data_IF_930050869185
#
_entry.id   IF_930050869185
#
_cell.length_a   1.000
_cell.length_b   1.000
_cell.length_c   1.000
_cell.angle_alpha   90.00
_cell.angle_beta   90.00
_cell.angle_gamma   90.00
#
_symmetry.space_group_name_H-M   'P 1'
#
loop_
_entity.id
_entity.type
_entity.pdbx_description
1 polymer ?
#
# COMPACT_ATOMS: atom_id res chain seq x y z
N UNK A 1 29.62 0.64 2.06
CA UNK A 1 30.48 0.67 3.44
C UNK A 1 30.91 2.07 3.65
N UNK A 2 29.58 3.01 4.21
CA UNK A 2 29.67 4.18 4.02
C UNK A 2 28.30 4.50 5.05
N UNK A 3 27.35 3.78 4.91
CA UNK A 3 25.92 3.96 5.70
C UNK A 3 25.81 3.78 6.67
N UNK A 4 26.61 2.49 7.37
CA UNK A 4 26.04 2.10 8.40
C UNK A 4 26.26 2.50 10.01
N UNK A 5 27.14 3.87 9.57
CA UNK A 5 27.86 4.70 11.01
C UNK A 5 26.98 5.63 11.63
N UNK A 6 25.95 6.40 10.55
CA UNK A 6 25.10 6.89 11.08
C UNK A 6 23.57 6.32 11.67
N UNK A 7 23.38 5.52 11.57
CA UNK A 7 21.98 4.82 12.35
C UNK A 7 22.53 4.75 13.87
N UNK A 8 23.61 3.79 14.28
CA UNK A 8 23.95 3.95 16.09
C UNK A 8 23.98 5.22 16.79
N UNK A 9 24.39 6.53 16.45
CA UNK A 9 24.34 7.76 17.50
C UNK A 9 23.10 7.96 17.63
N UNK A 10 22.04 7.96 16.78
CA UNK A 10 20.56 8.18 17.61
C UNK A 10 20.04 7.10 18.40
N UNK A 11 20.45 5.81 18.43
CA UNK A 11 20.13 5.11 19.11
C UNK A 11 20.54 5.42 20.63
N UNK A 12 21.35 5.79 21.15
CA UNK A 12 22.23 5.91 22.02
C UNK A 12 22.02 7.24 22.89
N UNK A 13 21.13 8.34 22.28
CA UNK A 13 20.51 9.68 22.95
C UNK A 13 19.19 9.48 23.75
N UNK A 14 19.02 8.06 23.18
CA UNK A 14 17.56 7.95 24.22
C UNK A 14 17.68 7.41 25.67
N UNK A 15 18.60 7.27 26.30
CA UNK A 15 19.25 6.52 27.39
C UNK A 15 19.57 7.60 28.60
N UNK A 16 20.02 8.55 28.05
CA UNK A 16 20.65 9.46 29.21
C UNK A 16 19.51 10.69 29.82
N UNK A 17 18.69 10.65 29.55
CA UNK A 17 17.84 12.13 30.22
C UNK A 17 16.86 11.65 31.40
N UNK A 18 17.27 10.48 32.02
CA UNK A 18 16.40 10.50 33.16
C UNK A 18 17.59 10.69 34.59
N UNK A 19 17.95 11.85 34.58
CA UNK A 19 18.60 11.75 36.12
C UNK A 19 18.57 13.22 36.36
N UNK A 20 18.08 13.64 37.82
CA UNK A 20 18.39 15.03 37.74
C UNK A 20 17.61 16.05 38.11
N UNK A 21 16.48 16.68 39.10
CA UNK A 21 16.75 17.94 39.27
C UNK A 21 16.41 17.52 40.95
N UNK A 22 16.68 17.75 42.62
CA UNK A 22 16.19 17.82 43.37
C UNK A 22 16.27 19.42 43.46
N UNK A 23 15.12 19.89 44.60
CA UNK A 23 15.15 20.58 45.57
C UNK A 23 15.30 21.60 45.47
N UNK A 24 13.98 23.00 45.79
CA UNK A 24 14.06 24.33 46.56
C UNK A 24 13.14 24.87 47.34
N UNK A 25 13.02 24.95 48.65
CA UNK A 25 12.08 25.67 49.34
C UNK A 25 11.23 26.37 49.08
N UNK A 26 9.83 26.63 49.74
CA UNK A 26 9.49 27.88 50.36
C UNK A 26 9.87 29.18 50.09
N UNK A 27 8.72 30.22 50.15
CA UNK A 27 8.34 30.98 50.79
C UNK A 27 6.58 31.28 50.75
N UNK A 28 5.92 31.01 52.49
CA UNK A 28 4.78 31.54 52.61
C UNK A 28 4.09 33.03 52.56
N UNK A 29 3.52 33.54 51.69
CA UNK A 29 2.88 34.54 52.56
C UNK A 29 1.69 34.74 52.61
N UNK A 30 0.96 34.21 53.33
CA UNK A 30 -0.31 35.02 53.50
C UNK A 30 -1.58 36.19 53.67
N UNK A 31 -2.43 36.13 52.56
CA UNK A 31 -3.56 36.98 53.51
C UNK A 31 -4.63 37.05 53.15
N UNK A 32 -5.68 36.49 53.24
CA UNK A 32 -6.88 37.50 53.29
C UNK A 32 -8.34 37.32 52.03
N UNK A 33 -8.82 35.98 52.34
CA UNK A 33 -10.81 36.69 52.15
C UNK A 33 -11.47 37.34 51.25
N UNK A 34 -11.84 36.37 50.32
CA UNK A 34 -13.82 36.54 49.89
C UNK A 34 -13.87 35.53 49.25
N UNK A 35 -14.71 34.95 50.18
CA UNK A 35 -15.93 33.85 49.86
C UNK A 35 -16.15 33.89 48.20
N UNK A 36 -15.44 33.57 47.42
CA UNK A 36 -16.01 33.34 46.04
C UNK A 36 -16.37 31.65 45.93
N UNK A 37 -17.57 30.60 45.63
CA UNK A 37 -17.65 29.62 45.14
C UNK A 37 -16.81 29.08 44.03
N UNK A 38 -15.44 28.86 44.56
CA UNK A 38 -14.89 28.07 43.83
C UNK A 38 -15.18 26.70 43.09
N UNK A 39 -16.33 26.94 42.11
CA UNK A 39 -15.93 25.64 41.45
C UNK A 39 -14.87 25.19 41.07
N UNK A 40 -13.95 24.39 41.47
CA UNK A 40 -12.79 23.85 41.29
C UNK A 40 -13.27 23.17 39.63
N UNK A 41 -12.64 24.11 38.80
CA UNK A 41 -11.92 23.71 37.51
C UNK A 41 -11.58 22.65 37.73
N UNK A 42 -11.76 20.91 38.01
CA UNK A 42 -11.02 19.68 37.63
C UNK A 42 -10.05 19.51 36.39
N UNK A 43 -9.27 20.55 36.33
CA UNK A 43 -8.25 20.63 35.14
C UNK A 43 -8.00 18.77 34.85
N UNK A 44 -8.82 18.10 33.91
CA UNK A 44 -8.56 17.08 33.36
C UNK A 44 -6.81 17.36 32.89
N UNK A 45 -6.13 15.75 33.31
CA UNK A 45 -5.00 16.24 32.98
C UNK A 45 -4.96 15.51 31.71
N UNK A 46 -3.52 16.02 30.64
CA UNK A 46 -2.88 16.11 29.67
C UNK A 46 -3.19 14.41 29.50
N UNK A 47 -4.03 14.15 28.40
CA UNK A 47 -3.74 12.85 28.03
C UNK A 47 -3.95 12.46 26.43
N UNK A 48 -3.22 11.48 25.34
CA UNK A 48 -3.32 11.33 24.53
C UNK A 48 -3.73 9.84 24.39
N UNK A 49 -4.44 9.09 23.81
CA UNK A 49 -4.89 7.87 23.13
C UNK A 49 -5.37 7.57 22.25
N UNK A 50 -4.91 5.98 21.89
CA UNK A 50 -5.29 5.77 20.60
C UNK A 50 -6.77 5.60 20.70
N UNK A 51 -7.89 5.84 19.86
CA UNK A 51 -9.53 5.61 20.15
C UNK A 51 -9.54 4.63 18.91
N UNK A 52 -9.22 4.24 17.69
CA UNK A 52 -9.70 3.57 16.89
C UNK A 52 -8.27 3.48 15.92
N UNK A 53 -8.56 2.27 15.07
CA UNK A 53 -7.53 1.79 14.25
C UNK A 53 -8.46 1.27 13.19
N UNK A 54 -8.03 1.72 11.88
CA UNK A 54 -9.10 0.54 10.17
C UNK A 54 -7.62 0.47 9.93
N UNK A 55 -8.07 -0.85 9.11
CA UNK A 55 -7.45 -1.56 8.29
C UNK A 55 -8.50 -1.75 6.96
N UNK A 56 -7.32 -1.40 5.92
CA UNK A 56 -7.87 -1.51 4.85
C UNK A 56 -7.19 -1.76 3.58
N UNK A 57 -7.68 -2.76 2.36
CA UNK A 57 -7.06 -2.94 1.37
C UNK A 57 -6.73 -1.51 0.51
N UNK A 58 -5.19 -1.37 -0.10
CA UNK A 58 -5.20 -0.57 -0.75
C UNK A 58 -6.10 -1.32 -2.54
N UNK A 59 -6.89 -0.16 -2.80
CA UNK A 59 -7.42 -0.41 -4.33
C UNK A 59 -6.15 0.03 -5.61
N UNK A 60 -5.35 0.87 -5.27
CA UNK A 60 -3.97 0.46 -6.02
C UNK A 60 -2.99 -0.04 -6.45
N UNK A 61 -2.81 -1.34 -5.25
CA UNK A 61 -1.60 -1.74 -4.62
C UNK A 61 -2.55 -3.30 -3.76
N UNK A 62 -2.32 -3.98 -4.45
CA UNK A 62 -3.28 -5.68 -3.82
C UNK A 62 -2.10 -5.88 -3.14
N UNK A 63 -1.01 -5.47 -2.72
CA UNK A 63 0.15 -6.36 -1.98
C UNK A 63 0.32 -5.00 -1.07
N UNK A 64 -0.84 -4.10 -0.63
CA UNK A 64 -0.50 -2.87 0.34
C UNK A 64 -1.62 -2.97 1.27
N UNK A 65 -1.87 -2.40 2.41
CA UNK A 65 -3.00 -2.29 3.45
C UNK A 65 -2.63 -0.69 3.48
N UNK A 66 -4.16 0.03 4.06
CA UNK A 66 -3.48 1.47 4.74
C UNK A 66 -4.06 0.72 6.72
N UNK A 67 -3.52 1.84 6.95
CA UNK A 67 -3.55 1.17 8.75
C UNK A 67 -3.84 2.78 9.27
N UNK A 68 -5.08 3.47 9.24
CA UNK A 68 -5.74 4.88 10.06
C UNK A 68 -5.73 4.82 11.35
N UNK A 69 -5.27 5.29 11.67
CA UNK A 69 -5.31 5.82 13.41
C UNK A 69 -6.02 6.74 13.74
N UNK A 70 -6.66 7.10 14.78
CA UNK A 70 -7.16 7.65 15.06
C UNK A 70 -7.12 8.33 16.67
N UNK A 71 -6.71 9.46 16.55
CA UNK A 71 -6.05 9.61 18.47
C UNK A 71 -6.84 10.69 18.96
N UNK A 72 -7.35 10.73 20.04
CA UNK A 72 -7.29 11.46 21.16
C UNK A 72 -6.66 12.55 21.72
N UNK A 73 -6.87 13.94 22.17
CA UNK A 73 -6.34 14.36 23.14
C UNK A 73 -7.11 14.90 23.23
N UNK A 74 -6.86 14.62 24.97
CA UNK A 74 -7.61 15.81 26.39
C UNK A 74 -6.71 16.94 26.84
N UNK A 75 -7.13 18.00 26.72
CA UNK A 75 -6.31 19.13 27.42
C UNK A 75 -4.48 19.18 26.91
N UNK A 76 -4.79 18.52 25.73
CA UNK A 76 -3.43 18.66 25.19
C UNK A 76 -2.54 19.74 25.24
N UNK A 77 -1.63 19.90 25.39
CA UNK A 77 -0.29 20.90 25.15
C UNK A 77 0.02 21.21 24.15
N UNK A 78 0.75 22.32 23.29
CA UNK A 78 1.31 22.35 22.16
C UNK A 78 2.70 21.45 22.55
N UNK A 79 2.55 20.80 21.43
CA UNK A 79 3.96 19.79 21.28
C UNK A 79 3.93 18.97 19.88
N UNK A 80 4.90 18.21 19.75
CA UNK A 80 5.22 17.41 18.50
C UNK A 80 5.18 15.51 19.25
N UNK A 81 4.55 15.12 18.42
CA UNK A 81 4.64 13.46 19.08
C UNK A 81 5.10 12.72 17.82
N UNK A 82 5.78 11.72 18.11
CA UNK A 82 5.69 10.40 17.21
C UNK A 82 5.12 9.32 17.15
N UNK A 83 4.49 9.20 15.81
CA UNK A 83 3.81 7.81 16.20
C UNK A 83 4.02 6.32 15.18
N UNK A 84 4.39 5.69 15.85
CA UNK A 84 5.14 4.73 15.44
C UNK A 84 4.69 3.27 15.23
N UNK A 85 4.63 2.75 14.08
CA UNK A 85 3.68 1.36 13.40
C UNK A 85 4.84 0.28 13.67
N UNK A 86 4.81 -0.53 14.28
CA UNK A 86 5.45 -2.21 14.35
C UNK A 86 5.12 -3.34 14.00
N UNK A 87 5.38 -4.12 13.48
CA UNK A 87 5.10 -5.42 13.07
C UNK A 87 6.08 -6.24 13.46
N UNK A 88 5.64 -7.35 14.44
CA UNK A 88 6.68 -7.83 15.23
C UNK A 88 7.61 -7.82 15.88
N UNK A 89 7.75 -6.35 16.55
CA UNK A 89 8.75 -5.39 17.04
C UNK A 89 9.22 -4.87 16.47
N UNK A 90 9.63 -5.06 14.83
CA UNK A 90 10.52 -4.36 13.79
C UNK A 90 9.48 -3.11 13.95
N UNK A 91 9.74 -1.67 13.63
CA UNK A 91 9.84 -0.85 12.89
C UNK A 91 9.28 -0.75 11.38
N UNK A 92 8.27 -0.67 11.06
CA UNK A 92 7.65 -0.49 9.58
C UNK A 92 7.56 0.57 8.85
N UNK A 93 7.16 1.53 10.02
CA UNK A 93 6.42 2.93 10.21
C UNK A 93 6.57 4.20 11.09
N UNK A 94 6.86 5.42 10.88
CA UNK A 94 6.88 6.58 11.32
C UNK A 94 6.40 7.72 10.97
N UNK A 95 5.66 8.47 12.07
CA UNK A 95 5.40 9.71 11.29
C UNK A 95 5.35 10.54 12.69
N UNK A 96 5.33 11.79 12.59
CA UNK A 96 5.05 13.05 13.67
C UNK A 96 3.98 13.98 13.00
N UNK A 97 3.13 14.08 14.81
CA UNK A 97 2.14 15.02 14.76
C UNK A 97 2.30 15.89 15.53
N UNK A 98 1.87 17.38 14.92
CA UNK A 98 2.02 18.20 15.73
C UNK A 98 0.88 18.68 16.35
N UNK A 99 0.84 18.36 18.33
CA UNK A 99 -0.24 18.29 18.84
C UNK A 99 -0.40 19.80 19.57
N UNK A 100 -2.08 20.41 19.01
CA UNK A 100 -2.81 21.65 19.48
C UNK A 100 -3.66 21.91 20.74
N UNK A 101 -3.42 22.24 21.74
CA UNK A 101 -3.82 22.71 22.65
C UNK A 101 -5.63 23.07 22.38
N UNK A 102 -5.90 23.33 21.33
CA UNK A 102 -7.43 23.28 21.05
C UNK A 102 -7.94 22.62 20.17
N UNK A 103 -7.30 20.97 19.31
CA UNK A 103 -7.50 20.20 18.87
C UNK A 103 -7.63 19.23 19.48
N UNK A 104 -8.74 18.22 19.35
CA UNK A 104 -8.87 16.87 20.17
C UNK A 104 -9.08 15.96 19.10
N UNK A 105 -8.96 15.57 17.95
CA UNK A 105 -8.93 14.58 17.06
C UNK A 105 -7.51 14.83 15.95
N UNK A 106 -6.93 13.52 15.93
CA UNK A 106 -5.95 13.44 15.00
C UNK A 106 -5.82 12.71 14.43
N UNK A 107 -5.63 12.00 12.79
CA UNK A 107 -5.40 10.62 12.63
C UNK A 107 -4.27 10.89 11.78
N UNK A 108 -3.58 9.77 11.49
CA UNK A 108 -2.33 9.27 10.80
C UNK A 108 -2.72 7.95 10.31
N UNK A 109 -2.70 7.86 9.00
CA UNK A 109 -2.91 7.15 8.01
C UNK A 109 -1.26 6.68 7.86
N UNK A 110 -1.10 5.51 7.95
CA UNK A 110 0.13 4.19 7.10
C UNK A 110 -0.19 3.34 5.60
N UNK A 111 0.63 3.27 5.18
CA UNK A 111 0.44 2.42 4.06
C UNK A 111 1.54 1.34 4.12
N UNK A 112 1.39 0.72 4.03
CA UNK A 112 2.18 -0.80 4.31
C UNK A 112 2.47 -2.01 2.93
N UNK A 113 3.12 -2.03 2.86
CA UNK A 113 3.28 -3.21 1.77
C UNK A 113 4.65 -4.14 1.77
N UNK A 114 4.93 -4.77 1.01
CA UNK A 114 5.95 -5.77 0.73
C UNK A 114 6.26 -6.72 2.01
N UNK A 115 6.71 -6.78 2.13
CA UNK A 115 8.03 -7.76 3.25
C UNK A 115 7.58 -7.36 4.76
N UNK A 116 6.17 -6.97 4.85
CA UNK A 116 5.84 -6.89 6.37
C UNK A 116 4.49 -8.77 6.58
N UNK A 117 4.72 -8.62 7.78
CA UNK A 117 4.22 -10.42 7.61
C UNK A 117 2.80 -10.03 8.55
N UNK A 118 1.49 -10.45 7.47
CA UNK A 118 0.26 -9.65 8.03
C UNK A 118 -0.19 -10.65 9.30
N UNK A 119 0.14 -11.98 9.15
CA UNK A 119 0.37 -13.18 10.20
C UNK A 119 0.38 -12.99 11.70
N UNK A 120 1.55 -11.68 11.71
CA UNK A 120 1.77 -11.46 12.85
C UNK A 120 0.80 -9.96 13.20
N UNK A 121 1.39 -9.76 14.84
CA UNK A 121 0.79 -8.67 15.49
C UNK A 121 1.47 -7.71 15.27
N UNK A 122 0.30 -6.43 14.78
CA UNK A 122 0.75 -5.08 14.89
C UNK A 122 0.53 -4.52 16.26
N UNK A 123 1.75 -3.38 16.36
CA UNK A 123 1.67 -2.78 17.40
C UNK A 123 2.09 -0.98 17.00
N UNK A 124 0.66 0.02 17.30
CA UNK A 124 0.75 1.23 17.64
C UNK A 124 1.33 2.15 18.80
N UNK A 125 2.15 2.63 18.38
CA UNK A 125 2.73 3.59 20.09
C UNK A 125 3.00 4.72 19.38
N UNK A 126 2.09 5.62 20.47
CA UNK A 126 2.63 7.46 20.12
C UNK A 126 3.34 7.52 21.49
N UNK A 127 4.37 8.63 20.94
CA UNK A 127 5.46 9.41 22.31
C UNK A 127 4.47 9.68 22.99
N UNK A 128 5.16 9.80 24.00
CA UNK A 128 4.00 10.87 25.35
C UNK A 128 4.72 12.26 25.63
N UNK A 129 3.38 13.02 25.71
CA UNK A 129 3.80 14.52 25.73
C UNK A 129 3.92 14.95 27.02
N UNK A 130 4.59 16.15 27.12
CA UNK A 130 5.53 16.62 28.25
C UNK A 130 4.29 17.06 29.13
N UNK A 131 4.14 16.26 30.57
CA UNK A 131 2.96 16.11 31.72
C UNK A 131 1.99 15.24 31.25
N UNK A 132 1.85 14.37 30.11
CA UNK A 132 1.04 13.06 30.41
C UNK A 132 1.55 12.19 31.56
N UNK A 133 0.05 11.71 32.14
CA UNK A 133 0.00 10.84 33.10
C UNK A 133 -0.46 9.54 32.97
N UNK A 134 -1.12 9.31 31.89
CA UNK A 134 -1.52 8.56 31.27
C UNK A 134 -0.88 7.78 29.99
N UNK A 135 0.31 6.98 29.86
CA UNK A 135 1.00 6.78 28.81
C UNK A 135 0.56 5.06 28.44
N UNK A 136 -0.25 4.55 29.13
CA UNK A 136 -0.86 2.78 28.75
C UNK A 136 -1.36 2.90 27.53
N UNK A 137 -2.27 4.23 27.75
CA UNK A 137 -3.31 4.22 26.03
C UNK A 137 -2.92 4.76 25.23
N UNK A 138 -1.45 5.46 25.12
CA UNK A 138 -0.79 5.58 23.68
C UNK A 138 -0.49 4.48 23.16
N UNK A 139 -0.72 2.82 23.64
CA UNK A 139 -0.18 2.02 22.98
C UNK A 139 -1.33 0.93 22.12
N UNK A 140 -0.90 0.68 21.10
CA UNK A 140 -2.04 -0.71 21.07
C UNK A 140 -1.50 -1.72 20.07
N UNK A 141 -2.04 -3.17 20.38
CA UNK A 141 -1.58 -4.05 19.83
C UNK A 141 -3.10 -4.97 19.32
N UNK A 142 -2.79 -4.96 17.82
CA UNK A 142 -3.65 -5.36 16.88
C UNK A 142 -3.46 -6.73 16.20
N UNK A 143 -4.18 -7.33 15.54
CA UNK A 143 -3.95 -8.11 14.27
C UNK A 143 -4.64 -7.75 12.64
N UNK A 144 -3.74 -7.58 11.93
CA UNK A 144 -4.85 -7.38 10.88
C UNK A 144 -5.63 -9.13 10.11
N UNK A 145 -6.81 -8.75 10.12
CA UNK A 145 -7.88 -9.57 9.50
C UNK A 145 -7.51 -9.35 7.80
N UNK A 146 -6.82 -8.45 7.35
CA UNK A 146 -6.75 -8.54 6.62
C UNK A 146 -5.22 -9.84 5.46
N UNK A 147 -6.15 -10.60 4.91
CA UNK A 147 -4.84 -11.16 4.13
C UNK A 147 -4.89 -10.63 2.83
N UNK A 148 -3.73 -10.32 2.65
CA UNK A 148 -3.34 -9.93 1.26
C UNK A 148 -3.40 -11.16 0.45
N UNK A 149 -3.78 -11.32 -0.28
CA UNK A 149 -3.42 -12.22 -1.73
C UNK A 149 -2.56 -12.26 -2.02
N UNK A 150 -1.79 -13.07 -1.63
CA UNK A 150 -0.17 -13.28 -2.64
C UNK A 150 -0.67 -13.65 -3.79
N UNK A 151 -0.30 -12.96 -5.27
CA UNK A 151 -0.62 -12.84 -6.80
C UNK A 151 -0.24 -13.80 -6.61
N UNK A 152 -1.26 -15.31 -7.88
CA UNK A 152 -1.25 -16.61 -8.08
C UNK A 152 -0.53 -16.41 -9.51
N UNK A 153 0.54 -17.26 -9.40
CA UNK A 153 1.36 -17.23 -11.17
C UNK A 153 1.21 -18.91 -11.43
N UNK A 154 0.61 -18.70 -12.75
CA UNK A 154 1.50 -20.29 -13.35
C UNK A 154 2.73 -19.93 -13.85
N UNK A 155 3.88 -20.80 -14.12
CA UNK A 155 4.75 -21.07 -14.55
C UNK A 155 5.14 -22.26 -15.77
N UNK A 156 5.00 -21.63 -17.00
CA UNK A 156 5.19 -22.46 -17.59
C UNK A 156 6.10 -22.80 -18.76
N UNK A 157 7.12 -24.31 -18.10
CA UNK A 157 8.20 -23.69 -18.44
C UNK A 157 8.50 -25.08 -19.74
N UNK A 158 9.14 -24.45 -20.69
CA UNK A 158 9.45 -25.28 -21.85
C UNK A 158 10.50 -26.45 -21.64
N UNK A 159 11.12 -25.89 -21.44
CA UNK A 159 12.52 -26.64 -21.13
C UNK A 159 13.01 -26.30 -19.97
N UNK A 160 13.17 -27.30 -18.69
CA UNK A 160 13.73 -27.25 -17.31
C UNK A 160 15.40 -26.58 -17.59
N UNK A 161 16.25 -25.37 -16.91
CA UNK A 161 17.01 -25.51 -16.54
C UNK A 161 17.73 -25.03 -15.34
N UNK A 162 18.99 -24.38 -14.81
CA UNK A 162 19.14 -23.91 -13.51
C UNK A 162 18.17 -22.52 -13.06
N UNK A 163 17.83 -21.42 -13.98
CA UNK A 163 17.68 -20.83 -14.40
C UNK A 163 15.87 -20.33 -13.36
N UNK A 164 15.27 -21.59 -13.48
CA UNK A 164 13.64 -21.99 -13.46
C UNK A 164 13.71 -21.94 -11.97
N UNK A 165 14.49 -23.01 -10.99
CA UNK A 165 14.53 -22.74 -9.73
C UNK A 165 14.84 -21.81 -8.57
N UNK A 166 15.72 -20.69 -9.75
CA UNK A 166 16.28 -19.26 -9.01
C UNK A 166 15.12 -18.49 -8.93
N UNK A 167 14.34 -18.35 -10.20
CA UNK A 167 13.17 -18.02 -10.28
C UNK A 167 11.96 -18.18 -9.18
N UNK A 168 11.95 -19.66 -9.02
CA UNK A 168 11.01 -19.84 -8.24
C UNK A 168 11.12 -19.74 -6.51
N UNK A 169 12.67 -19.52 -6.15
CA UNK A 169 12.80 -19.57 -5.50
C UNK A 169 12.95 -17.84 -4.35
N UNK A 170 12.76 -17.17 -5.51
CA UNK A 170 12.59 -15.81 -4.83
C UNK A 170 11.38 -14.74 -5.86
N UNK A 171 10.66 -15.89 -6.13
CA UNK A 171 9.23 -14.73 -6.27
C UNK A 171 8.78 -15.07 -5.17
N UNK A 172 8.02 -13.84 -4.55
CA UNK A 172 7.31 -13.10 -3.55
C UNK A 172 5.69 -13.14 -4.02
N UNK A 173 5.08 -14.81 -4.42
CA UNK A 173 3.89 -15.43 -4.98
C UNK A 173 3.39 -16.40 -4.37
N UNK A 174 2.36 -16.85 -4.54
CA UNK A 174 2.17 -18.43 -4.92
C UNK A 174 2.18 -18.73 -6.58
N UNK A 175 2.40 -19.90 -6.58
CA UNK A 175 2.56 -20.47 -7.94
C UNK A 175 2.05 -21.63 -8.09
N UNK A 176 2.08 -22.25 -9.14
CA UNK A 176 1.81 -23.37 -9.84
C UNK A 176 2.78 -23.58 -10.83
N UNK A 177 3.44 -24.74 -11.27
CA UNK A 177 5.10 -24.94 -11.85
C UNK A 177 4.14 -26.11 -12.59
N UNK A 178 4.26 -25.87 -13.79
CA UNK A 178 4.09 -27.06 -15.03
C UNK A 178 5.03 -26.74 -16.11
N UNK A 179 5.54 -28.20 -15.99
CA UNK A 179 6.69 -28.86 -16.64
C UNK A 179 7.06 -29.54 -17.16
N UNK A 180 7.52 -30.20 -18.25
CA UNK A 180 8.11 -31.39 -19.20
C UNK A 180 8.44 -32.66 -18.66
N UNK A 181 7.67 -33.42 -18.14
CA UNK A 181 7.74 -34.90 -17.86
C UNK A 181 8.87 -35.16 -17.85
N UNK A 182 10.27 -35.35 -17.09
CA UNK A 182 11.30 -36.08 -17.45
C UNK A 182 11.50 -37.15 -18.00
N UNK A 183 10.18 -37.98 -17.81
CA UNK A 183 9.91 -39.26 -18.06
C UNK A 183 10.02 -39.70 -19.70
N UNK A 184 8.88 -39.13 -19.88
CA UNK A 184 7.90 -39.01 -21.63
C UNK A 184 8.27 -37.30 -22.31
N UNK A 185 8.69 -36.39 -21.78
CA UNK A 185 8.52 -35.18 -22.41
C UNK A 185 7.63 -34.40 -22.41
N UNK A 186 6.17 -34.61 -22.21
CA UNK A 186 5.03 -34.25 -22.26
C UNK A 186 4.97 -33.40 -21.19
N UNK A 187 4.21 -31.93 -21.35
CA UNK A 187 4.07 -31.03 -20.48
C UNK A 187 2.35 -31.09 -20.19
N UNK A 188 2.48 -31.68 -18.78
CA UNK A 188 0.82 -31.81 -18.22
C UNK A 188 0.09 -30.83 -17.57
N UNK A 189 -0.11 -29.89 -18.46
CA UNK A 189 -1.15 -28.49 -18.00
C UNK A 189 -2.49 -28.84 -17.54
N UNK A 190 -3.37 -29.51 -17.43
CA UNK A 190 -4.34 -30.27 -17.38
C UNK A 190 -5.30 -29.36 -15.90
N UNK A 191 -4.73 -28.94 -15.00
CA UNK A 191 -4.86 -28.03 -14.45
C UNK A 191 -4.89 -26.40 -14.13
N UNK A 192 -3.53 -26.01 -15.06
CA UNK A 192 -3.67 -25.22 -15.69
C UNK A 192 -4.98 -24.28 -16.22
N UNK A 193 -5.73 -25.07 -17.08
CA UNK A 193 -6.66 -24.71 -18.22
C UNK A 193 -7.70 -24.09 -17.02
N UNK A 194 -7.94 -24.80 -15.60
CA UNK A 194 -9.14 -25.03 -14.93
C UNK A 194 -8.65 -23.89 -13.24
N UNK A 195 -7.51 -23.30 -13.28
CA UNK A 195 -7.16 -22.55 -12.18
C UNK A 195 -7.03 -21.30 -12.93
N UNK A 196 -7.38 -20.11 -12.17
CA UNK A 196 -6.81 -18.52 -12.72
C UNK A 196 -6.10 -17.97 -11.78
N UNK A 197 -5.05 -17.31 -12.55
CA UNK A 197 -4.24 -16.86 -12.66
C UNK A 197 -3.78 -15.33 -12.34
N UNK A 198 -3.36 -14.57 -11.71
CA UNK A 198 -2.72 -13.31 -12.36
C UNK A 198 -1.74 -13.39 -12.78
N UNK A 199 -1.03 -14.06 -13.20
CA UNK A 199 0.00 -13.61 -14.00
C UNK A 199 0.11 -15.27 -14.39
N UNK A 200 0.88 -15.18 -15.50
CA UNK A 200 1.49 -16.09 -16.52
C UNK A 200 2.92 -15.57 -16.73
N UNK A 201 4.02 -16.64 -16.44
CA UNK A 201 5.04 -16.88 -16.26
C UNK A 201 5.64 -18.13 -17.76
N UNK A 202 6.13 -17.47 -18.52
CA UNK A 202 6.75 -18.65 -19.67
C UNK A 202 8.05 -18.42 -19.49
N UNK A 203 8.56 -19.75 -19.08
CA UNK A 203 10.18 -19.83 -18.69
C UNK A 203 10.49 -20.69 -19.41
N UNK A 204 11.14 -20.37 -20.84
CA UNK A 204 11.51 -20.92 -21.70
C UNK A 204 10.51 -21.75 -22.93
N UNK A 205 9.18 -21.43 -22.33
CA UNK A 205 8.08 -21.76 -23.45
C UNK A 205 7.18 -20.90 -24.62
N UNK A 206 7.34 -21.37 -26.00
CA UNK A 206 7.30 -22.95 -25.93
C UNK A 206 8.94 -23.02 -26.31
N UNK A 207 9.33 -24.47 -26.39
CA UNK A 207 10.26 -24.97 -26.47
C UNK A 207 9.94 -25.58 -28.15
N UNK A 208 9.08 -26.06 -28.98
CA UNK A 208 8.47 -26.57 -29.84
C UNK A 208 7.19 -25.31 -30.23
N UNK A 209 7.12 -25.57 -31.55
CA UNK A 209 6.13 -24.67 -32.31
C UNK A 209 4.44 -25.55 -31.12
N UNK A 210 3.78 -24.57 -30.97
CA UNK A 210 2.40 -24.56 -30.64
C UNK A 210 1.42 -24.93 -31.73
N UNK A 211 0.47 -25.46 -31.75
CA UNK A 211 -0.81 -25.80 -32.54
C UNK A 211 -1.81 -24.25 -32.44
N UNK A 212 -2.24 -24.15 -33.41
CA UNK A 212 -3.24 -22.58 -33.72
C UNK A 212 -4.50 -22.88 -32.49
N UNK A 213 -4.69 -24.21 -32.37
CA UNK A 213 -5.98 -24.46 -31.81
C UNK A 213 -5.26 -24.09 -29.94
N UNK A 214 -3.96 -24.62 -29.97
CA UNK A 214 -3.58 -24.69 -28.21
C UNK A 214 -3.99 -22.65 -28.32
N UNK A 215 -2.92 -22.03 -29.19
CA UNK A 215 -2.75 -20.68 -29.37
C UNK A 215 -4.18 -19.73 -28.59
N UNK A 216 -5.27 -20.77 -29.56
CA UNK A 216 -6.17 -19.78 -29.44
C UNK A 216 -6.69 -19.84 -28.45
N UNK A 217 -7.00 -21.13 -27.55
CA UNK A 217 -7.12 -21.33 -25.93
C UNK A 217 -6.57 -20.52 -25.05
N UNK A 218 -5.03 -20.01 -25.31
CA UNK A 218 -4.44 -19.75 -24.56
C UNK A 218 -4.71 -18.09 -24.21
N UNK A 219 -5.00 -17.20 -25.48
CA UNK A 219 -4.88 -16.19 -25.64
C UNK A 219 -7.16 -16.33 -24.97
N UNK A 220 -7.47 -16.60 -25.07
CA UNK A 220 -8.62 -16.65 -24.45
C UNK A 220 -8.91 -16.95 -23.25
N UNK A 221 -8.06 -17.52 -22.65
CA UNK A 221 -7.77 -17.90 -21.29
C UNK A 221 -7.28 -16.70 -20.49
N UNK A 222 -6.67 -16.03 -21.16
CA UNK A 222 -5.66 -14.80 -20.80
C UNK A 222 -6.60 -13.33 -21.06
N UNK A 223 -7.41 -13.61 -21.90
CA UNK A 223 -8.58 -12.34 -21.99
C UNK A 223 -9.54 -12.51 -20.94
N UNK A 224 -10.06 -13.78 -20.56
CA UNK A 224 -11.17 -14.06 -19.98
C UNK A 224 -10.84 -14.33 -18.13
N UNK A 225 -9.51 -14.53 -18.30
CA UNK A 225 -9.60 -14.27 -16.55
C UNK A 225 -8.57 -13.07 -15.84
N UNK A 226 -8.31 -11.70 -17.19
CA UNK A 226 -7.56 -10.74 -17.30
C UNK A 226 -6.37 -11.09 -16.71
N UNK A 227 -5.37 -12.30 -17.27
CA UNK A 227 -4.25 -12.51 -16.64
C UNK A 227 -3.15 -11.67 -17.43
N UNK A 228 -2.11 -10.91 -16.58
CA UNK A 228 -1.28 -10.55 -17.32
C UNK A 228 0.37 -11.83 -17.86
N UNK A 229 1.35 -11.19 -19.04
CA UNK A 229 1.79 -12.20 -19.38
C UNK A 229 3.25 -11.88 -19.18
N UNK A 230 4.27 -12.79 -18.66
CA UNK A 230 5.68 -12.56 -18.45
C UNK A 230 6.23 -13.36 -19.51
N UNK A 231 7.08 -13.04 -19.84
CA UNK A 231 8.14 -14.22 -21.34
C UNK A 231 9.42 -14.01 -20.78
N UNK A 232 9.70 -15.39 -20.38
CA UNK A 232 11.44 -15.08 -20.05
C UNK A 232 11.93 -16.52 -21.05
N UNK A 233 12.85 -15.81 -22.00
CA UNK A 233 13.36 -16.60 -23.07
C UNK A 233 14.63 -16.85 -22.98
N UNK A 234 15.41 -17.81 -23.59
CA UNK A 234 16.83 -18.02 -23.80
C UNK A 234 17.34 -17.11 -24.93
N UNK A 235 18.51 -16.97 -25.20
CA UNK A 235 18.54 -16.44 -26.24
C UNK A 235 19.50 -16.88 -27.52
N UNK A 236 19.37 -18.36 -27.01
CA UNK A 236 19.65 -19.99 -28.28
C UNK A 236 18.39 -20.38 -28.30
N UNK A 237 17.11 -19.67 -27.89
CA UNK A 237 15.82 -20.39 -28.18
C UNK A 237 15.72 -20.07 -29.72
N UNK A 238 14.71 -21.00 -30.69
CA UNK A 238 14.73 -20.53 -31.99
C UNK A 238 13.34 -19.53 -32.26
N UNK A 239 14.04 -18.28 -32.58
CA UNK A 239 13.19 -17.35 -33.04
C UNK A 239 11.57 -17.04 -33.99
N UNK A 240 11.78 -18.54 -34.30
CA UNK A 240 10.42 -19.04 -35.30
C UNK A 240 9.40 -19.85 -34.63
N UNK A 241 9.88 -20.68 -33.69
CA UNK A 241 8.86 -20.79 -32.60
C UNK A 241 8.26 -20.27 -31.92
N UNK A 242 8.75 -18.62 -31.10
CA UNK A 242 8.61 -17.44 -30.36
C UNK A 242 7.56 -16.46 -31.50
N UNK A 243 7.64 -16.87 -32.85
CA UNK A 243 6.74 -15.65 -33.49
C UNK A 243 5.43 -15.57 -33.69
N UNK A 244 4.48 -16.73 -33.20
CA UNK A 244 3.05 -16.39 -32.90
C UNK A 244 2.88 -15.81 -31.52
N UNK A 245 4.07 -15.64 -30.39
CA UNK A 245 4.16 -15.08 -29.32
C UNK A 245 4.31 -13.55 -29.41
N UNK A 246 5.16 -13.05 -30.28
CA UNK A 246 5.70 -11.80 -30.05
C UNK A 246 5.04 -11.22 -30.49
N UNK A 247 3.69 -10.95 -31.01
CA UNK A 247 2.58 -9.78 -30.98
C UNK A 247 2.00 -9.42 -29.59
N UNK A 248 2.07 -10.59 -28.76
CA UNK A 248 1.67 -10.16 -27.23
C UNK A 248 1.93 -9.46 -26.97
N UNK A 249 3.29 -9.21 -27.49
CA UNK A 249 4.64 -8.20 -26.28
C UNK A 249 4.88 -6.94 -27.25
N UNK A 250 3.90 -6.29 -28.42
CA UNK A 250 4.02 -5.55 -29.17
C UNK A 250 5.70 -5.65 -29.79
N UNK A 251 6.08 -7.27 -30.29
CA UNK A 251 7.37 -7.33 -31.22
C UNK A 251 6.62 -7.45 -32.32
N UNK A 252 7.18 -6.82 -33.22
CA UNK A 252 7.12 -7.34 -34.91
C UNK A 252 8.40 -8.31 -35.41
N UNK A 253 7.50 -9.57 -35.69
CA UNK A 253 8.95 -10.60 -36.08
C UNK A 253 8.92 -10.32 -37.59
N UNK A 254 10.51 -10.60 -37.49
CA UNK A 254 10.87 -10.72 -39.04
C UNK A 254 12.16 -11.66 -38.47
N UNK A 255 12.68 -12.42 -39.87
CA UNK A 255 13.84 -13.41 -40.01
C UNK A 255 14.83 -12.82 -38.81
N UNK A 256 14.98 -11.13 -39.00
CA UNK A 256 16.68 -11.09 -38.58
C UNK A 256 16.36 -10.47 -37.22
N UNK A 257 15.31 -11.14 -36.65
CA UNK A 257 15.24 -10.78 -35.04
C UNK A 257 16.15 -11.23 -34.12
N UNK A 258 17.13 -10.43 -33.34
CA UNK A 258 17.91 -11.04 -32.43
C UNK A 258 17.84 -11.13 -31.08
N UNK A 259 17.56 -12.18 -30.31
CA UNK A 259 16.94 -12.29 -29.02
C UNK A 259 18.11 -11.31 -27.90
N UNK A 260 19.32 -10.98 -28.34
CA UNK A 260 20.25 -10.06 -27.78
C UNK A 260 19.87 -9.06 -27.80
N UNK A 261 18.63 -8.31 -28.06
CA UNK A 261 18.16 -6.80 -28.01
C UNK A 261 17.52 -7.14 -27.16
N UNK A 262 16.93 -7.98 -26.62
CA UNK A 262 15.70 -8.25 -25.40
C UNK A 262 16.26 -8.34 -24.13
N UNK A 263 17.63 -7.96 -23.88
CA UNK A 263 18.18 -8.32 -22.37
C UNK A 263 17.97 -7.61 -21.51
N UNK A 264 16.63 -6.59 -21.57
CA UNK A 264 16.12 -5.90 -20.47
C UNK A 264 14.31 -6.26 -20.38
N UNK A 265 13.67 -6.31 -19.24
CA UNK A 265 12.22 -5.82 -19.44
C UNK A 265 11.74 -5.25 -19.62
N UNK A 266 10.70 -5.58 -21.02
CA UNK A 266 9.99 -4.74 -21.72
C UNK A 266 8.83 -4.11 -20.78
N UNK A 267 8.10 -3.07 -21.07
CA UNK A 267 6.52 -2.80 -20.27
C UNK A 267 6.16 -2.66 -21.50
N UNK A 268 5.11 -3.48 -21.91
CA UNK A 268 3.86 -3.14 -22.77
C UNK A 268 2.35 -3.39 -21.89
N UNK A 269 1.57 -2.55 -22.32
CA UNK A 269 -0.25 -2.09 -21.88
C UNK A 269 -0.55 -1.67 -22.43
N UNK A 270 -1.73 -2.69 -22.80
CA UNK A 270 -3.38 -2.58 -23.74
C UNK A 270 -4.48 -2.30 -22.69
N UNK A 271 -5.16 -1.61 -22.12
CA UNK A 271 -6.04 -1.41 -21.04
C UNK A 271 -5.74 -2.20 -19.91
N UNK A 272 -6.10 -2.83 -19.84
CA UNK A 272 -5.85 -3.85 -18.33
C UNK A 272 -4.88 -4.64 -18.69
N UNK A 273 -4.49 -5.43 -19.88
CA UNK A 273 -3.44 -5.99 -19.96
C UNK A 273 -2.28 -5.87 -20.03
N UNK A 274 -1.59 -6.66 -19.16
CA UNK A 274 -0.02 -5.73 -19.34
C UNK A 274 1.18 -7.39 -19.53
N UNK A 275 1.82 -7.19 -20.40
CA UNK A 275 2.86 -8.13 -20.60
C UNK A 275 4.49 -7.51 -20.47
N UNK A 276 5.29 -8.77 -20.21
CA UNK A 276 6.59 -8.01 -20.40
C UNK A 276 7.94 -9.46 -21.17
N UNK A 277 8.76 -8.93 -21.94
CA UNK A 277 9.42 -9.84 -22.41
C UNK A 277 10.64 -9.39 -22.04
N UNK A 278 11.57 -11.12 -22.11
CA UNK A 278 12.88 -10.29 -21.65
C UNK A 278 13.49 -12.07 -22.73
N UNK A 279 14.66 -11.45 -22.74
CA UNK A 279 15.77 -12.88 -23.41
C UNK A 279 16.88 -12.69 -22.43
N UNK A 280 17.27 -13.82 -21.84
CA UNK A 280 18.63 -14.12 -21.02
C UNK A 280 19.23 -15.83 -21.04
N UNK A 281 20.71 -15.80 -21.18
CA UNK A 281 21.55 -16.78 -21.19
C UNK A 281 21.18 -17.74 -19.96
N UNK A 282 21.64 -17.05 -18.84
CA UNK A 282 22.09 -17.32 -17.50
C UNK A 282 21.77 -15.87 -16.46
N UNK A 283 20.59 -16.59 -15.42
CA UNK A 283 20.37 -16.05 -14.19
C UNK A 283 21.78 -15.76 -13.79
N UNK A 284 22.37 -16.92 -13.07
CA UNK A 284 23.50 -17.23 -12.58
C UNK A 284 25.21 -16.03 -12.63
N UNK A 285 24.94 -15.48 -13.90
CA UNK A 285 25.92 -14.80 -14.31
C UNK A 285 25.30 -13.39 -14.94
N UNK A 286 24.26 -13.25 -14.92
CA UNK A 286 23.94 -11.72 -15.02
C UNK A 286 23.37 -11.18 -13.64
N UNK A 287 23.80 -11.42 -12.64
CA UNK A 287 23.21 -10.57 -11.74
C UNK A 287 22.28 -10.59 -10.50
N UNK A 288 22.34 -10.00 -9.37
CA UNK A 288 21.73 -9.80 -8.59
C UNK A 288 19.78 -9.04 -8.99
N UNK A 289 20.31 -8.54 -10.36
CA UNK A 289 19.29 -7.36 -11.04
C UNK A 289 18.63 -8.16 -11.37
N UNK A 290 18.57 -9.32 -11.88
CA UNK A 290 17.55 -9.59 -12.64
C UNK A 290 16.20 -9.92 -11.69
N UNK A 291 16.43 -10.68 -10.54
CA UNK A 291 15.29 -10.94 -9.56
C UNK A 291 14.58 -10.03 -9.31
N UNK A 292 15.52 -8.96 -8.90
CA UNK A 292 14.38 -7.00 -8.53
C UNK A 292 13.96 -7.24 -9.83
N UNK A 293 14.21 -6.88 -10.64
CA UNK A 293 13.86 -6.51 -12.15
C UNK A 293 12.67 -7.40 -12.55
N UNK A 294 13.04 -8.64 -12.33
CA UNK A 294 11.43 -9.33 -12.40
C UNK A 294 10.29 -8.82 -11.36
N UNK A 295 11.00 -9.15 -10.15
CA UNK A 295 9.36 -8.64 -8.89
C UNK A 295 9.09 -6.99 -8.98
N UNK A 296 10.04 -6.33 -9.44
CA UNK A 296 9.48 -4.87 -10.33
C UNK A 296 8.45 -4.96 -11.05
N UNK A 297 8.53 -5.85 -12.21
CA UNK A 297 7.67 -6.44 -13.55
C UNK A 297 6.84 -6.82 -12.75
N UNK A 298 6.57 -8.20 -12.11
CA UNK A 298 5.52 -8.52 -10.95
C UNK A 298 4.85 -7.34 -10.79
N UNK A 299 5.32 -6.26 -9.40
CA UNK A 299 4.87 -5.30 -8.95
C UNK A 299 3.94 -4.26 -9.89
N UNK A 300 4.59 -3.82 -10.89
CA UNK A 300 4.22 -3.38 -11.83
C UNK A 300 2.86 -3.58 -12.87
N UNK A 301 2.20 -4.89 -12.81
CA UNK A 301 1.75 -5.89 -13.68
C UNK A 301 0.54 -6.19 -12.41
N UNK A 302 1.05 -6.29 -11.39
CA UNK A 302 -0.24 -5.79 -10.12
C UNK A 302 -1.09 -4.53 -9.79
N UNK A 303 -0.13 -3.62 -10.58
CA UNK A 303 -0.47 -2.13 -10.49
C UNK A 303 -2.05 -2.13 -11.00
N UNK A 304 -3.20 -2.03 -10.08
CA UNK A 304 -4.22 -1.67 -10.98
C UNK A 304 -4.26 -0.01 -11.56
N UNK A 305 -3.62 -0.04 -12.93
CA UNK A 305 -3.59 1.24 -13.62
C UNK A 305 -4.39 1.80 -14.12
N UNK A 306 -5.58 1.29 -14.01
CA UNK A 306 -7.09 1.62 -14.50
C UNK A 306 -7.33 2.44 -13.39
N UNK A 307 -7.47 2.38 -12.18
CA UNK A 307 -7.27 2.81 -11.09
C UNK A 307 -6.75 4.01 -10.66
N UNK A 308 -7.28 5.30 -11.25
CA UNK A 308 -6.35 6.69 -11.42
C UNK A 308 -6.23 7.33 -9.81
N UNK A 309 -7.31 7.17 -8.94
CA UNK A 309 -8.12 7.62 -7.73
C UNK A 309 -8.84 6.62 -7.09
N UNK A 310 -8.26 6.74 -5.60
CA UNK A 310 -9.16 5.85 -4.42
C UNK A 310 -8.94 6.72 -3.33
N UNK A 311 -10.47 7.15 -2.90
CA UNK A 311 -11.34 7.84 -1.95
C UNK A 311 -11.31 7.05 -0.61
N UNK A 312 -10.99 7.30 0.84
CA UNK A 312 -11.27 6.84 1.81
C UNK A 312 -11.82 7.51 2.74
N UNK A 313 -12.75 7.45 3.43
CA UNK A 313 -13.49 8.04 4.99
C UNK A 313 -13.15 7.42 5.80
N UNK A 314 -12.14 7.63 6.85
CA UNK A 314 -11.35 7.10 7.99
C UNK A 314 -12.63 6.45 8.86
N UNK A 315 -13.75 6.97 9.13
CA UNK A 315 -14.88 6.84 10.11
C UNK A 315 -15.34 5.82 9.70
N UNK A 316 -15.35 4.98 10.55
CA UNK A 316 -16.68 3.60 9.89
C UNK A 316 -17.96 4.61 11.16
N UNK A 317 -18.43 4.90 12.16
CA UNK A 317 -19.32 5.05 12.75
C UNK A 317 -18.91 7.12 12.53
N UNK A 318 -19.80 7.83 11.97
CA UNK A 318 -19.69 9.00 12.15
C UNK A 318 -20.79 9.39 12.93
N UNK A 319 -20.24 10.35 13.66
CA UNK A 319 -21.83 11.33 14.39
C UNK A 319 -21.81 12.41 14.05
N UNK A 320 -22.93 13.23 14.70
CA UNK A 320 -23.60 14.51 14.68
C UNK A 320 -22.12 15.67 14.96
N UNK A 321 -21.94 16.35 14.17
CA UNK A 321 -20.67 17.39 14.53
C UNK A 321 -19.66 16.90 14.97
N UNK A 322 -18.91 15.89 14.51
CA UNK A 322 -17.63 15.43 14.47
C UNK A 322 -16.91 15.43 13.46
N UNK A 323 -15.78 15.73 12.76
CA UNK A 323 -15.05 16.17 11.80
C UNK A 323 -15.29 14.46 11.00
N UNK A 324 -15.62 14.23 9.78
CA UNK A 324 -15.21 13.65 8.84
C UNK A 324 -14.23 13.51 8.26
N UNK A 325 -13.02 12.69 8.23
CA UNK A 325 -11.83 12.57 7.75
C UNK A 325 -11.86 11.92 6.22
N UNK A 326 -11.29 12.60 5.01
CA UNK A 326 -11.76 12.38 3.76
C UNK A 326 -10.23 12.27 3.34
N UNK A 327 -9.59 10.72 2.81
CA UNK A 327 -8.45 10.80 2.59
C UNK A 327 -8.99 10.19 0.74
N UNK A 328 -7.65 11.26 -0.12
CA UNK A 328 -7.80 10.81 -1.38
C UNK A 328 -6.18 10.41 -1.90
N UNK A 329 -6.33 9.37 -2.63
CA UNK A 329 -4.76 8.74 -3.14
C UNK A 329 -4.56 8.84 -4.69
N UNK A 330 -3.78 8.99 -5.37
CA UNK A 330 -3.84 8.84 -6.65
C UNK A 330 -2.63 8.41 -7.02
N UNK A 331 -2.29 7.57 -8.40
CA UNK A 331 -0.96 7.32 -9.01
C UNK A 331 -0.92 8.19 -9.93
N UNK A 332 -1.46 9.26 -10.49
CA UNK A 332 -1.11 10.23 -11.10
C UNK A 332 0.12 10.96 -10.86
N UNK A 333 0.82 11.44 -11.53
CA UNK A 333 1.74 12.56 -11.67
C UNK A 333 1.35 14.25 -11.35
N UNK A 334 1.89 14.44 -9.74
CA UNK A 334 1.41 16.47 -9.66
C UNK A 334 0.81 17.17 -10.30
N UNK A 335 1.16 17.20 -11.53
CA UNK A 335 1.06 17.96 -12.44
C UNK A 335 -0.64 18.26 -12.70
N UNK A 336 -1.40 17.19 -12.73
CA UNK A 336 -2.52 16.81 -13.42
C UNK A 336 -3.86 16.87 -11.98
N UNK A 337 -3.42 17.53 -10.96
CA UNK A 337 -4.42 17.24 -9.89
C UNK A 337 -4.42 18.17 -8.69
N UNK A 338 -4.70 19.39 -9.61
CA UNK A 338 -4.68 20.99 -9.03
C UNK A 338 -6.34 21.12 -8.12
N UNK A 339 -7.23 20.24 -9.06
CA UNK A 339 -9.04 20.66 -8.47
C UNK A 339 -9.25 19.40 -8.40
N UNK A 340 -8.60 18.63 -7.04
CA UNK A 340 -9.60 17.35 -6.33
C UNK A 340 -10.24 17.95 -5.51
N UNK A 341 -12.00 17.76 -5.41
CA UNK A 341 -12.58 18.53 -4.26
C UNK A 341 -13.88 16.63 -4.22
N UNK A 342 -14.67 17.17 -3.08
CA UNK A 342 -15.64 16.36 -3.04
C UNK A 342 -16.79 17.55 -2.97
N UNK A 343 -18.11 17.10 -4.06
CA UNK A 343 -19.64 17.58 -3.14
C UNK A 343 -19.96 16.89 -2.49
N UNK A 344 -20.48 17.94 -1.17
CA UNK A 344 -21.17 16.29 -0.64
C UNK A 344 -22.94 17.20 -0.75
N UNK A 345 -23.80 15.83 -0.59
CA UNK A 345 -25.04 16.11 -0.79
C UNK A 345 -25.87 15.27 0.41
N UNK A 346 -27.11 15.92 0.54
CA UNK A 346 -27.85 15.20 1.38
C UNK A 346 -29.38 15.10 0.48
N UNK A 347 -30.16 14.00 0.42
CA UNK A 347 -31.05 13.99 -0.23
C UNK A 347 -31.24 14.48 -1.50
N UNK A 348 -30.07 14.38 -2.46
CA UNK A 348 -29.61 14.58 -3.78
C UNK A 348 -29.06 15.90 -3.76
N UNK A 349 -29.44 17.00 -2.57
CA UNK A 349 -28.93 18.00 -2.80
C UNK A 349 -27.37 18.86 -2.99
N UNK A 350 -26.69 19.10 -3.09
CA UNK A 350 -25.44 19.64 -2.54
C UNK A 350 -25.29 20.94 -1.47
N UNK A 351 -24.91 20.16 -0.74
CA UNK A 351 -24.95 21.62 0.75
C UNK A 351 -23.65 22.05 0.80
N UNK A 352 -22.63 21.48 0.50
CA UNK A 352 -20.93 21.50 0.24
C UNK A 352 -19.92 21.11 -0.40
N UNK A 353 -19.34 21.91 -1.04
CA UNK A 353 -18.19 21.23 -2.04
C UNK A 353 -16.66 21.85 -0.85
N UNK A 354 -16.05 20.62 -0.96
CA UNK A 354 -14.77 20.98 -0.36
C UNK A 354 -13.66 20.67 -1.05
N UNK A 355 -12.43 21.20 -1.10
CA UNK A 355 -11.24 20.84 -1.62
C UNK A 355 -10.38 19.65 -1.00
N UNK A 356 -9.60 18.82 -1.45
CA UNK A 356 -8.88 18.01 -0.94
C UNK A 356 -7.75 18.20 -1.13
N UNK A 357 -6.52 19.02 -0.19
CA UNK A 357 -4.96 19.42 -0.18
C UNK A 357 -4.34 18.46 -0.46
N UNK A 358 -3.62 18.37 -1.35
CA UNK A 358 -2.33 17.51 -1.07
C UNK A 358 -1.27 17.40 -0.24
N UNK A 359 -0.87 16.18 0.64
CA UNK A 359 0.21 16.22 1.54
C UNK A 359 1.62 15.84 0.66
N UNK A 360 2.66 16.16 0.98
CA UNK A 360 3.12 15.98 0.24
C UNK A 360 4.39 14.86 0.76
N UNK A 361 4.34 15.03 1.70
CA UNK A 361 5.45 14.24 2.48
C UNK A 361 4.63 13.05 3.16
N UNK A 362 3.39 12.87 3.53
CA UNK A 362 2.42 11.90 3.34
C UNK A 362 2.24 10.72 1.77
N UNK A 363 1.84 11.77 1.06
CA UNK A 363 2.19 11.28 -0.46
C UNK A 363 0.53 10.87 -0.72
N UNK A 364 -0.71 11.85 0.34
CA UNK A 364 -2.34 11.65 -0.10
C UNK A 364 -2.87 13.05 -0.11
N UNK A 365 -4.06 13.15 -0.42
CA UNK A 365 -4.94 14.33 -0.39
C UNK A 365 -6.00 13.99 0.71
N UNK A 366 -5.72 15.34 1.65
CA UNK A 366 -6.75 15.27 3.13
C UNK A 366 -7.53 16.22 3.07
N UNK A 367 -8.94 16.10 3.34
CA UNK A 367 -9.56 16.99 4.05
C UNK A 367 -10.52 16.32 5.02
N UNK A 368 -11.31 17.66 6.20
CA UNK A 368 -12.17 16.88 6.80
C UNK A 368 -13.32 17.66 6.57
N UNK A 369 -14.67 17.38 7.15
CA UNK A 369 -15.94 17.82 6.99
C UNK A 369 -16.62 17.45 8.06
N UNK A 370 -17.76 18.80 8.97
CA UNK A 370 -17.94 18.57 10.08
C UNK A 370 -19.93 18.25 9.36
N UNK A 371 -20.32 17.52 9.60
CA UNK A 371 -21.82 17.26 9.66
C UNK A 371 -22.59 18.02 10.82
N UNK A 372 -23.60 18.82 10.21
CA UNK A 372 -24.88 19.46 11.03
C UNK A 372 -26.15 19.51 11.47
N UNK A 373 -26.17 17.69 10.45
CA UNK A 373 -27.61 17.10 10.19
C UNK A 373 -27.09 15.98 10.44
N UNK A 374 -27.90 14.78 11.13
CA UNK A 374 -28.35 13.38 11.03
C UNK A 374 -28.61 13.23 9.69
N UNK A 375 -28.14 12.11 8.76
CA UNK A 375 -28.77 11.27 7.63
C UNK A 375 -27.55 10.74 7.00
N UNK A 376 -27.99 10.31 5.72
CA UNK A 376 -27.28 9.99 5.05
C UNK A 376 -26.58 10.53 4.09
N UNK A 377 -25.31 11.09 3.93
CA UNK A 377 -24.50 11.82 2.98
C UNK A 377 -23.85 11.06 1.85
N UNK A 378 -23.68 11.80 0.96
CA UNK A 378 -23.14 11.28 -0.37
C UNK A 378 -22.40 12.64 -0.93
N UNK A 379 -21.02 11.56 -0.99
CA UNK A 379 -19.72 12.63 -1.03
C UNK A 379 -18.97 12.01 -2.80
N UNK A 380 -19.17 13.19 -3.49
CA UNK A 380 -18.78 13.13 -5.01
C UNK A 380 -17.60 13.43 -5.34
N UNK A 381 -16.45 12.51 -5.37
CA UNK A 381 -15.33 12.98 -5.84
C UNK A 381 -15.19 13.63 -6.68
N UNK A 382 -14.73 14.69 -7.18
CA UNK A 382 -14.25 15.28 -8.70
C UNK A 382 -12.90 15.70 -8.46
N UNK A 383 -12.81 15.67 -10.54
CA UNK A 383 -11.36 16.53 -10.91
C UNK A 383 -11.65 17.31 -11.80
N UNK A 384 -11.51 18.63 -12.20
CA UNK A 384 -11.79 19.42 -12.84
C UNK A 384 -13.42 19.83 -13.09
N UNK A 385 -14.15 19.24 -12.06
CA UNK A 385 -15.18 19.33 -12.27
C UNK A 385 -15.91 17.48 -13.03
N UNK A 386 -15.12 16.55 -13.04
CA UNK A 386 -15.48 15.75 -14.06
C UNK A 386 -15.56 14.28 -12.52
N UNK A 387 -16.31 13.76 -12.18
CA UNK A 387 -17.29 12.89 -11.29
C UNK A 387 -16.34 11.70 -11.66
N UNK A 388 -14.69 11.22 -10.45
CA UNK A 388 -14.58 10.19 -10.13
C UNK A 388 -15.23 9.32 -8.78
N UNK A 389 -15.37 8.87 -8.21
CA UNK A 389 -16.25 8.48 -7.34
C UNK A 389 -16.72 8.93 -6.70
N UNK A 390 -17.87 7.90 -5.87
CA UNK A 390 -19.28 8.61 -4.95
C UNK A 390 -18.85 7.13 -3.83
N UNK A 391 -18.74 8.55 -2.44
CA UNK A 391 -19.00 7.01 -1.04
C UNK A 391 -20.62 7.69 -0.67
N UNK A 392 -20.57 7.04 -0.11
CA UNK A 392 -22.32 6.85 1.06
C UNK A 392 -21.51 6.68 2.58
N UNK A 393 -22.11 7.84 2.70
CA UNK A 393 -21.85 7.76 4.85
C UNK A 393 -22.61 8.35 5.40
N UNK A 394 -23.35 7.40 6.68
CA UNK A 394 -24.55 7.43 7.18
C UNK A 394 -23.90 8.61 8.42
N UNK A 395 -24.52 9.54 9.16
CA UNK A 395 -24.38 10.47 10.31
C UNK A 395 -25.29 9.79 11.30
N UNK A 396 -24.93 9.73 12.32
CA UNK A 396 -26.04 8.71 13.42
C UNK A 396 -26.07 9.72 14.43
N UNK A 397 -26.56 10.49 15.57
CA UNK A 397 -27.30 11.22 16.59
C UNK A 397 -25.96 11.03 18.04
#
# INVERSE_FOLDING_TARGET
MKYYNFFIASLIFFITLVSCSKDKENTIIENNSSMGVNESIIDEPLDLSIQNILIYPNQFDKNSIYIDVEILSINGGNGEVQIALLNDKRLVASNSIKVLSNEKNYFQSFMIGGEVDYEKNFEIGISALNGETNISNNKHIFKSSLKIEKPKIAILSGKLNFNTPHIINNLNADYDHFYPSPINGNLDITDFWFTNYDIILLDNFPSKPVSDKWLKLFLKKIISENSSLIMNSRLDQDTKVLKDFFPIFNIKYDESINLNDFNNFSRNQNGSFKSSFIAINDIFNISKNYISELNEIIDWILLDTDIQYSFHIANKYNKLNEPIFIYGYSNLVDSELKNLQAEVLIDDEVISTIKLLYNPISGYYFTQFEPDTSGSYVFNFQNNKKLIDTINVNIYE
#
